data_IF_177899039366
#
_entry.id   IF_177899039366
#
_cell.length_a   1.000
_cell.length_b   1.000
_cell.length_c   1.000
_cell.angle_alpha   90.00
_cell.angle_beta   90.00
_cell.angle_gamma   90.00
#
_symmetry.space_group_name_H-M   'P 1'
#
loop_
_entity.id
_entity.type
_entity.pdbx_description
1 polymer ?
#
# COMPACT_ATOMS: atom_id res chain seq x y z
N UNK A 1 -13.45 13.66 -29.80
CA UNK A 1 -13.33 14.04 -28.56
C UNK A 1 -12.95 12.86 -27.00
N UNK A 2 -13.67 11.46 -27.50
CA UNK A 2 -13.11 10.08 -26.94
C UNK A 2 -11.14 9.83 -26.93
N UNK A 3 -10.31 10.13 -27.86
CA UNK A 3 -9.22 10.46 -27.73
C UNK A 3 -8.53 11.42 -27.13
N UNK A 4 -8.94 12.18 -27.00
CA UNK A 4 -8.53 13.71 -26.08
C UNK A 4 -8.98 13.73 -24.38
N UNK A 5 -9.93 12.86 -24.53
CA UNK A 5 -10.53 12.82 -23.17
C UNK A 5 -9.62 11.78 -22.33
N UNK A 6 -9.10 10.27 -23.53
CA UNK A 6 -8.33 9.74 -22.80
C UNK A 6 -6.82 9.71 -22.26
N UNK A 7 -6.36 10.86 -23.56
CA UNK A 7 -5.51 10.88 -23.23
C UNK A 7 -5.15 12.21 -21.94
N UNK A 8 -6.43 13.37 -21.72
CA UNK A 8 -5.94 13.88 -20.28
C UNK A 8 -6.47 13.08 -19.10
N UNK A 9 -6.81 12.22 -19.14
CA UNK A 9 -7.14 10.74 -17.99
C UNK A 9 -5.51 10.13 -17.73
N UNK A 10 -5.11 10.07 -18.74
CA UNK A 10 -3.81 9.59 -18.65
C UNK A 10 -3.08 10.49 -17.59
N UNK A 11 -2.47 11.57 -18.18
CA UNK A 11 -2.03 12.84 -17.77
C UNK A 11 -2.30 13.01 -16.60
N UNK A 12 -3.36 13.53 -16.30
CA UNK A 12 -3.95 13.50 -14.46
C UNK A 12 -3.73 12.52 -13.53
N UNK A 13 -3.85 11.06 -14.45
CA UNK A 13 -3.42 9.46 -13.69
C UNK A 13 -1.85 9.88 -13.38
N UNK A 14 -1.31 10.68 -14.53
CA UNK A 14 0.35 10.15 -13.76
C UNK A 14 0.67 11.65 -12.98
N UNK A 15 -0.06 12.59 -13.33
CA UNK A 15 0.02 14.15 -12.27
C UNK A 15 -0.41 13.57 -10.79
N UNK A 16 -0.76 12.50 -10.65
CA UNK A 16 -1.76 12.15 -9.21
C UNK A 16 -0.92 11.34 -8.57
N UNK A 17 -0.47 10.26 -9.40
CA UNK A 17 0.46 9.33 -9.46
C UNK A 17 1.97 10.15 -8.94
N UNK A 18 2.43 11.02 -9.68
CA UNK A 18 3.95 11.70 -8.99
C UNK A 18 3.46 12.92 -7.36
N UNK A 19 2.69 13.32 -7.67
CA UNK A 19 1.90 14.01 -6.52
C UNK A 19 2.03 13.01 -5.35
N UNK A 20 1.77 11.85 -5.64
CA UNK A 20 1.32 11.02 -4.17
C UNK A 20 2.57 10.55 -4.31
N UNK A 21 3.72 10.29 -4.96
CA UNK A 21 4.99 10.03 -4.55
C UNK A 21 5.76 11.06 -3.96
N UNK A 22 5.65 12.34 -4.11
CA UNK A 22 6.24 13.52 -4.17
C UNK A 22 5.94 13.92 -2.51
N UNK A 23 4.42 13.00 -1.92
CA UNK A 23 4.07 13.33 -0.66
C UNK A 23 4.96 12.61 0.33
N UNK A 24 6.31 11.97 0.07
CA UNK A 24 6.97 11.67 0.43
C UNK A 24 8.31 12.50 1.34
N UNK A 25 8.02 13.62 0.52
CA UNK A 25 8.58 14.66 1.30
C UNK A 25 7.97 15.20 2.03
N UNK A 26 6.62 15.47 2.69
CA UNK A 26 6.14 15.31 3.49
C UNK A 26 6.86 14.87 5.03
N UNK A 27 7.57 13.89 4.79
CA UNK A 27 8.12 13.22 5.91
C UNK A 27 9.45 14.25 6.52
N UNK A 28 9.53 14.50 5.60
CA UNK A 28 11.10 15.17 5.90
C UNK A 28 11.43 16.22 7.11
N UNK A 29 12.15 17.22 7.53
CA UNK A 29 11.96 17.63 8.34
C UNK A 29 11.57 19.62 7.82
N UNK A 30 12.09 19.33 6.47
CA UNK A 30 11.39 20.49 5.86
C UNK A 30 10.46 20.50 4.48
N UNK A 31 9.42 20.37 4.70
CA UNK A 31 8.60 19.57 3.71
C UNK A 31 8.33 20.24 2.31
N UNK A 32 8.66 21.90 2.56
CA UNK A 32 8.66 22.47 1.50
C UNK A 32 9.60 22.68 0.45
N UNK A 33 10.62 21.95 0.81
CA UNK A 33 12.18 21.17 0.44
C UNK A 33 11.76 19.97 -0.58
N UNK A 34 11.78 19.33 0.70
CA UNK A 34 11.46 17.79 0.28
C UNK A 34 10.46 17.35 -0.31
N UNK A 35 9.30 18.08 -0.27
CA UNK A 35 8.37 17.75 -1.70
C UNK A 35 8.69 17.93 -3.12
N UNK A 36 8.85 19.02 -3.36
CA UNK A 36 9.54 19.34 -4.69
C UNK A 36 10.66 18.40 -5.18
N UNK A 37 11.68 17.91 -4.61
CA UNK A 37 13.29 17.07 -4.66
C UNK A 37 12.39 16.05 -4.82
N UNK A 38 11.63 15.55 -3.98
CA UNK A 38 10.76 13.73 -4.58
C UNK A 38 10.31 14.00 -5.87
N UNK A 39 9.53 14.84 -6.20
CA UNK A 39 8.98 14.95 -7.63
C UNK A 39 9.78 15.05 -8.56
N UNK A 40 10.88 15.46 -8.79
CA UNK A 40 12.26 15.33 -9.70
C UNK A 40 12.74 14.31 -9.51
N UNK A 41 12.54 13.98 -8.43
CA UNK A 41 13.81 12.31 -8.10
C UNK A 41 12.64 11.28 -8.89
N UNK A 42 11.14 11.22 -8.52
CA UNK A 42 10.54 10.13 -9.22
C UNK A 42 10.46 10.61 -10.92
N UNK A 43 10.09 11.88 -11.15
CA UNK A 43 9.96 12.07 -12.85
C UNK A 43 11.41 11.50 -13.38
N UNK A 44 12.84 11.69 -12.83
CA UNK A 44 13.63 11.15 -13.46
C UNK A 44 13.79 9.76 -13.91
N UNK A 45 13.62 9.36 -12.37
CA UNK A 45 13.66 7.31 -12.01
C UNK A 45 12.54 7.10 -13.23
N UNK A 46 11.38 7.33 -13.26
CA UNK A 46 10.14 7.21 -13.97
C UNK A 46 10.80 7.53 -15.64
N UNK A 47 11.10 8.36 -16.03
CA UNK A 47 11.73 8.88 -17.40
C UNK A 47 12.78 8.12 -17.83
N UNK A 48 13.87 7.50 -16.88
CA UNK A 48 15.10 6.87 -17.23
C UNK A 48 14.27 5.04 -17.59
N UNK A 49 13.44 4.94 -16.52
CA UNK A 49 12.77 3.38 -16.55
C UNK A 49 11.69 3.85 -17.92
N UNK A 50 11.14 4.78 -18.55
CA UNK A 50 10.43 5.00 -20.16
C UNK A 50 11.34 4.76 -21.13
N UNK A 51 12.79 5.29 -20.60
CA UNK A 51 13.63 5.10 -21.94
C UNK A 51 14.01 4.09 -21.83
N UNK A 52 14.89 3.15 -21.11
CA UNK A 52 15.01 2.02 -21.17
C UNK A 52 14.01 1.20 -21.23
N UNK A 53 12.80 1.05 -21.15
CA UNK A 53 11.59 0.02 -21.43
C UNK A 53 11.54 0.06 -23.31
N UNK A 54 11.64 1.43 -23.66
CA UNK A 54 11.17 2.17 -24.97
C UNK A 54 12.37 1.21 -25.85
N UNK A 55 13.89 1.50 -25.34
CA UNK A 55 14.35 0.99 -26.31
C UNK A 55 14.82 -0.65 -26.39
N UNK A 56 14.06 -1.28 -25.33
CA UNK A 56 14.17 -3.31 -25.02
C UNK A 56 13.03 -3.50 -25.97
N UNK A 57 11.56 -3.15 -25.94
CA UNK A 57 10.88 -3.42 -26.67
C UNK A 57 11.07 -4.56 -27.88
N UNK A 58 12.18 -4.91 -28.67
CA UNK A 58 12.57 -6.04 -29.14
C UNK A 58 12.38 -6.95 -28.22
N UNK A 59 11.45 -8.38 -28.02
CA UNK A 59 10.81 -9.62 -27.52
C UNK A 59 12.21 -10.02 -27.25
N UNK A 60 11.81 -9.82 -25.87
CA UNK A 60 12.57 -11.17 -24.98
C UNK A 60 11.70 -11.91 -24.72
N UNK A 61 12.24 -13.55 -25.01
CA UNK A 61 11.64 -14.41 -24.54
C UNK A 61 11.78 -14.40 -23.38
N UNK A 62 11.11 -14.18 -22.62
CA UNK A 62 11.22 -13.94 -20.90
C UNK A 62 10.80 -15.48 -20.59
N UNK A 63 11.88 -16.19 -20.17
CA UNK A 63 11.55 -17.60 -19.31
C UNK A 63 10.47 -16.80 -18.14
N UNK A 64 9.15 -17.89 -18.58
CA UNK A 64 8.05 -17.75 -17.94
C UNK A 64 8.43 -18.43 -16.43
N UNK A 65 9.38 -19.28 -16.37
CA UNK A 65 9.64 -19.51 -15.11
C UNK A 65 10.44 -18.76 -14.41
N UNK A 66 10.83 -17.68 -14.97
CA UNK A 66 12.06 -16.91 -14.24
C UNK A 66 11.26 -16.14 -13.75
N UNK A 67 9.89 -15.14 -14.81
CA UNK A 67 8.86 -14.25 -14.90
C UNK A 67 8.26 -14.81 -13.21
N UNK A 68 8.20 -16.01 -13.20
CA UNK A 68 7.31 -16.49 -11.99
C UNK A 68 7.53 -16.21 -11.10
N UNK A 69 9.49 -17.19 -10.72
CA UNK A 69 9.90 -16.81 -9.72
C UNK A 69 10.44 -15.37 -9.56
N UNK A 70 10.51 -14.74 -10.16
CA UNK A 70 10.79 -13.46 -9.82
C UNK A 70 9.26 -12.39 -9.18
N UNK A 71 8.08 -12.47 -9.53
CA UNK A 71 6.79 -12.02 -9.02
C UNK A 71 6.71 -12.57 -7.82
N UNK A 72 7.09 -13.88 -7.42
CA UNK A 72 6.95 -14.46 -6.02
C UNK A 72 7.72 -13.85 -5.17
N UNK A 73 9.30 -13.88 -5.52
CA UNK A 73 9.80 -12.75 -4.84
C UNK A 73 9.63 -11.57 -4.56
N UNK A 74 9.20 -11.05 -5.61
CA UNK A 74 8.81 -9.33 -5.26
C UNK A 74 7.33 -9.30 -4.36
N UNK A 75 6.17 -10.33 -4.64
CA UNK A 75 5.44 -11.03 -3.73
C UNK A 75 5.89 -11.03 -2.11
N UNK A 76 6.66 -11.56 -2.10
CA UNK A 76 6.78 -12.10 -0.73
C UNK A 76 7.93 -10.83 -0.11
N UNK A 77 8.33 -10.25 -0.15
CA UNK A 77 9.31 -8.67 -0.30
C UNK A 77 8.31 -7.59 0.29
N UNK A 78 6.84 -7.34 -0.67
CA UNK A 78 5.87 -6.64 -0.23
C UNK A 78 4.96 -6.95 0.37
N UNK A 79 4.96 -8.26 1.13
CA UNK A 79 4.26 -8.35 1.95
C UNK A 79 5.03 -8.52 3.49
N UNK A 80 6.37 -8.46 3.18
CA UNK A 80 6.93 -8.95 4.27
C UNK A 80 7.45 -7.38 4.75
N UNK A 81 7.22 -6.37 3.76
CA UNK A 81 7.33 -4.28 3.69
C UNK A 81 6.12 -4.14 4.57
N UNK A 82 4.93 -4.81 4.05
CA UNK A 82 3.58 -4.54 4.99
C UNK A 82 3.44 -4.86 6.08
N UNK A 83 4.01 -6.02 6.59
CA UNK A 83 4.29 -6.46 7.93
C UNK A 83 4.18 -5.50 8.94
N UNK A 84 6.46 -5.55 8.19
CA UNK A 84 7.16 -4.48 9.07
C UNK A 84 6.83 -2.79 9.04
N UNK A 85 5.90 -2.52 8.02
CA UNK A 85 5.31 -0.79 7.85
C UNK A 85 5.04 -0.35 9.18
N UNK A 86 4.06 -1.05 9.73
CA UNK A 86 3.90 -0.30 11.19
C UNK A 86 4.73 0.02 11.78
N UNK A 87 5.60 -1.13 12.06
CA UNK A 87 6.99 -1.09 13.16
C UNK A 87 7.65 -0.37 12.66
N UNK A 88 8.40 0.09 11.29
CA UNK A 88 8.67 0.95 10.84
C UNK A 88 8.56 2.73 11.23
N UNK A 89 7.30 2.26 10.95
CA UNK A 89 6.48 3.94 11.18
C UNK A 89 6.59 4.37 12.20
N UNK A 90 5.94 3.54 13.08
CA UNK A 90 5.93 3.64 14.85
C UNK A 90 6.97 3.50 15.58
N UNK A 91 8.63 3.54 14.48
CA UNK A 91 9.79 3.24 14.99
C UNK A 91 10.21 4.55 16.12
N UNK A 92 10.00 6.11 15.84
CA UNK A 92 10.05 6.81 16.40
C UNK A 92 9.70 6.65 18.05
N UNK A 93 8.12 5.97 18.01
CA UNK A 93 7.50 6.42 19.44
C UNK A 93 8.22 5.50 20.48
N UNK A 94 9.65 4.59 20.26
CA UNK A 94 10.40 3.87 20.89
C UNK A 94 9.19 3.25 21.90
N UNK A 95 8.50 2.77 21.25
CA UNK A 95 7.05 1.24 22.39
C UNK A 95 8.03 0.22 23.23
N UNK A 96 7.49 -0.62 23.81
CA UNK A 96 8.31 -1.51 24.44
C UNK A 96 8.65 -2.99 23.15
N UNK A 97 9.18 -3.57 23.47
CA UNK A 97 9.49 -4.97 22.58
C UNK A 97 8.03 -5.72 22.32
N UNK A 98 7.38 -5.88 23.35
CA UNK A 98 5.64 -6.54 23.39
C UNK A 98 5.06 -5.50 22.57
N UNK A 99 4.71 -4.45 22.70
CA UNK A 99 4.00 -3.30 21.66
C UNK A 99 4.70 -3.71 20.17
N UNK A 100 5.43 -3.80 19.78
CA UNK A 100 5.53 -3.70 18.58
C UNK A 100 5.65 -5.31 17.97
N UNK A 101 5.74 -6.35 18.66
CA UNK A 101 5.13 -7.84 18.80
C UNK A 101 3.85 -7.67 18.54
N UNK A 102 2.74 -7.04 19.14
CA UNK A 102 2.01 -6.72 18.87
C UNK A 102 0.99 -5.92 17.69
N UNK A 103 1.67 -5.55 17.64
CA UNK A 103 1.11 -4.65 16.17
C UNK A 103 1.54 -5.31 15.27
N UNK A 104 2.82 -6.16 14.87
CA UNK A 104 2.98 -6.89 14.02
C UNK A 104 1.92 -7.90 13.92
N UNK A 105 1.49 -9.02 14.83
CA UNK A 105 0.73 -9.97 14.81
C UNK A 105 -0.81 -9.53 14.47
N UNK A 106 -1.23 -8.31 15.03
CA UNK A 106 -2.24 -7.91 14.57
C UNK A 106 -2.11 -7.53 13.10
N UNK A 107 -1.65 -6.76 12.52
CA UNK A 107 -1.11 -6.46 10.85
C UNK A 107 -1.17 -7.85 10.34
N UNK A 108 -0.13 -8.67 10.78
CA UNK A 108 -0.64 -9.87 10.02
C UNK A 108 -2.14 -10.14 9.85
N UNK A 109 -2.77 -10.20 11.25
CA UNK A 109 -4.10 -11.09 10.98
C UNK A 109 -5.04 -10.14 10.12
N UNK A 110 -4.92 -8.69 10.22
CA UNK A 110 -5.98 -7.92 9.41
C UNK A 110 -5.71 -7.61 7.85
N UNK A 111 -4.35 -8.18 7.68
CA UNK A 111 -3.48 -8.95 5.96
C UNK A 111 -4.88 -10.00 5.45
N UNK A 112 -4.89 -11.09 6.68
CA UNK A 112 -5.33 -12.12 6.00
C UNK A 112 -6.41 -12.04 6.08
N UNK A 113 -7.01 -11.55 7.15
CA UNK A 113 -8.84 -11.30 6.93
C UNK A 113 -9.09 -10.49 5.85
N UNK A 114 -8.44 -9.17 5.56
CA UNK A 114 -8.72 -8.71 4.28
C UNK A 114 -8.59 -9.55 3.11
N UNK A 115 -7.41 -10.25 2.85
CA UNK A 115 -7.21 -10.75 2.23
C UNK A 115 -8.61 -11.99 1.48
N UNK A 116 -9.00 -12.48 2.76
CA UNK A 116 -10.22 -13.61 2.95
C UNK A 116 -11.40 -12.51 2.55
N UNK A 117 -11.60 -11.64 2.60
CA UNK A 117 -12.90 -10.78 2.48
C UNK A 117 -12.31 -10.68 0.61
N UNK A 118 -11.14 -10.25 0.10
CA UNK A 118 -11.31 -10.17 -1.21
C UNK A 118 -11.66 -11.26 -2.07
N UNK A 119 -11.13 -12.68 -1.21
CA UNK A 119 -11.19 -13.59 -2.26
C UNK A 119 -12.90 -13.80 -2.00
N UNK A 120 -13.47 -13.77 -1.04
CA UNK A 120 -15.07 -13.76 -0.98
C UNK A 120 -15.97 -13.26 -1.99
N UNK A 121 -15.14 -11.59 -2.19
CA UNK A 121 -15.64 -10.58 -3.26
C UNK A 121 -15.60 -10.89 -4.82
N UNK A 122 -14.42 -11.44 -4.99
CA UNK A 122 -13.94 -11.75 -6.35
C UNK A 122 -14.65 -13.24 -6.94
N UNK A 123 -13.99 -14.17 -5.72
CA UNK A 123 -14.99 -15.77 -6.18
C UNK A 123 -16.05 -15.93 -6.45
N UNK A 124 -17.11 -14.33 -6.41
CA UNK A 124 -18.19 -14.63 -6.27
C UNK A 124 -18.97 -14.74 -7.71
N UNK A 125 -18.42 -14.80 -8.54
CA UNK A 125 -19.22 -15.12 -9.69
C UNK A 125 -20.09 -16.23 -10.26
N UNK A 126 -19.80 -17.03 -9.10
CA UNK A 126 -21.00 -17.96 -9.13
C UNK A 126 -21.97 -18.23 -7.73
N UNK A 127 -21.35 -17.05 -6.58
CA UNK A 127 -21.77 -17.06 -5.26
C UNK A 127 -23.11 -15.92 -5.44
N UNK A 128 -24.03 -16.30 -4.51
CA UNK A 128 -25.24 -14.96 -3.94
C UNK A 128 -24.62 -13.72 -3.52
N UNK A 129 -25.74 -12.94 -3.86
CA UNK A 129 -25.43 -11.74 -3.47
C UNK A 129 -25.10 -11.43 -1.91
N UNK A 130 -25.46 -12.19 -1.25
CA UNK A 130 -25.37 -11.99 0.36
C UNK A 130 -23.67 -12.37 0.57
N UNK A 131 -22.94 -13.34 -0.16
CA UNK A 131 -21.64 -13.17 -0.11
C UNK A 131 -20.40 -12.44 -0.39
N UNK A 132 -20.85 -11.69 -1.25
CA UNK A 132 -20.26 -10.47 -1.85
C UNK A 132 -20.42 -9.03 -0.94
N UNK A 133 -21.78 -8.86 -0.54
CA UNK A 133 -22.01 -8.58 1.06
C UNK A 133 -21.39 -8.39 2.35
N UNK A 134 -20.97 -9.47 2.78
CA UNK A 134 -20.49 -10.15 3.47
C UNK A 134 -18.39 -9.73 3.54
N UNK A 135 -18.55 -10.01 2.16
CA UNK A 135 -16.98 -9.70 2.16
C UNK A 135 -17.23 -8.02 2.00
N UNK A 136 -17.75 -7.12 1.90
CA UNK A 136 -17.47 -5.98 1.79
C UNK A 136 -17.97 -5.33 3.64
N UNK A 137 -18.56 -5.93 3.93
CA UNK A 137 -18.86 -6.03 5.72
C UNK A 137 -17.48 -5.77 6.38
N UNK A 138 -16.79 -7.37 6.00
CA UNK A 138 -15.45 -7.55 6.63
C UNK A 138 -14.68 -6.32 6.18
N UNK A 139 -14.45 -5.70 5.17
CA UNK A 139 -13.77 -4.60 4.66
C UNK A 139 -14.10 -3.33 5.35
N UNK A 140 -15.28 -3.07 5.40
CA UNK A 140 -15.79 -2.18 6.70
C UNK A 140 -15.14 -1.96 7.97
N UNK A 141 -15.44 -3.18 8.54
CA UNK A 141 -14.79 -3.58 10.19
C UNK A 141 -13.21 -3.44 10.14
N UNK A 142 -12.77 -4.28 9.23
CA UNK A 142 -10.95 -4.44 9.31
C UNK A 142 -11.02 -2.48 9.08
N UNK A 143 -11.77 -1.52 8.34
CA UNK A 143 -11.21 -0.44 8.15
C UNK A 143 -11.41 1.00 9.60
N UNK A 144 -11.90 0.07 10.31
CA UNK A 144 -12.40 0.82 11.44
C UNK A 144 -11.10 0.56 12.71
N UNK A 145 -10.23 -0.69 12.26
CA UNK A 145 -9.49 -1.43 13.56
C UNK A 145 -8.43 -0.17 14.07
N UNK A 146 -7.96 0.86 12.84
CA UNK A 146 -7.10 1.55 12.83
C UNK A 146 -7.90 2.99 13.95
N UNK A 147 -9.19 3.32 13.92
CA UNK A 147 -10.05 4.14 14.71
C UNK A 147 -9.98 3.54 15.91
N UNK A 148 -10.58 2.27 16.12
CA UNK A 148 -10.60 1.75 17.79
C UNK A 148 -9.06 1.56 18.38
N UNK A 149 -7.71 1.30 17.64
CA UNK A 149 -6.70 1.19 18.41
C UNK A 149 -6.07 2.63 18.69
N UNK A 150 -6.48 3.51 18.15
CA UNK A 150 -6.21 5.14 18.44
C UNK A 150 -6.80 5.39 19.41
N UNK A 151 -8.54 5.41 19.46
CA UNK A 151 -9.44 6.27 20.31
C UNK A 151 -9.19 5.02 21.86
N UNK A 152 -9.13 3.83 22.02
CA UNK A 152 -9.18 3.19 23.31
C UNK A 152 -7.36 3.15 24.04
N UNK A 153 -6.21 3.82 23.26
CA UNK A 153 -4.80 4.09 23.56
C UNK A 153 -4.61 5.05 24.07
N UNK A 154 -4.84 5.36 25.31
CA UNK A 154 -4.53 6.23 25.91
C UNK A 154 -2.60 6.63 25.78
N UNK A 155 -2.14 5.71 25.25
CA UNK A 155 -0.67 5.70 25.08
C UNK A 155 -0.16 6.62 23.59
N UNK A 156 -1.07 6.01 22.79
CA UNK A 156 -0.89 7.02 21.36
C UNK A 156 -1.28 8.83 21.65
N UNK A 157 -1.87 9.11 22.61
CA UNK A 157 -2.04 10.64 23.06
C UNK A 157 -0.68 10.88 23.48
N UNK A 158 0.26 10.10 24.17
CA UNK A 158 1.69 10.36 24.93
C UNK A 158 2.97 10.62 23.59
N UNK A 159 2.29 10.41 22.45
CA UNK A 159 3.28 10.19 21.32
C UNK A 159 2.04 11.25 19.81
N UNK A 160 1.37 11.55 20.06
CA UNK A 160 0.44 12.43 19.34
C UNK A 160 0.58 13.34 20.07
N UNK A 161 -0.03 14.93 19.71
CA UNK A 161 -0.16 16.17 20.18
C UNK A 161 -2.28 16.04 20.22
N UNK A 162 -2.47 15.44 19.57
CA UNK A 162 -3.90 15.08 19.59
C UNK A 162 -4.30 14.06 18.94
N UNK A 163 -5.56 13.96 18.65
CA UNK A 163 -6.07 12.12 18.52
C UNK A 163 -6.26 12.39 16.52
N UNK A 164 -6.32 13.44 16.63
CA UNK A 164 -6.93 13.87 14.75
C UNK A 164 -5.32 13.69 14.23
N UNK A 165 -4.15 13.85 14.77
CA UNK A 165 -3.16 13.56 14.19
C UNK A 165 -2.62 12.36 14.73
N UNK A 166 -2.77 11.31 15.49
CA UNK A 166 -2.81 10.12 15.94
C UNK A 166 -3.54 9.58 14.54
N UNK A 167 -5.12 9.79 14.14
CA UNK A 167 -5.93 9.15 13.45
C UNK A 167 -5.25 9.05 11.88
N UNK A 168 -4.88 9.88 11.89
CA UNK A 168 -4.45 10.56 9.88
C UNK A 168 -3.11 9.57 10.09
N UNK A 169 -2.07 9.60 10.99
CA UNK A 169 -0.93 8.87 10.89
C UNK A 169 -1.40 7.56 10.94
N UNK A 170 -2.10 6.73 11.99
CA UNK A 170 -2.58 5.15 11.78
C UNK A 170 -3.20 4.93 10.63
N UNK A 171 -4.24 5.90 9.82
CA UNK A 171 -4.62 5.58 8.70
C UNK A 171 -4.31 5.53 7.57
N UNK A 172 -3.01 6.16 7.44
CA UNK A 172 -1.88 6.59 6.74
C UNK A 172 -1.25 4.99 6.41
N UNK A 173 -0.66 4.69 7.94
CA UNK A 173 0.03 3.01 8.00
C UNK A 173 -0.69 2.35 7.40
N UNK A 174 -1.92 2.34 7.69
CA UNK A 174 -3.15 1.03 7.12
C UNK A 174 -3.18 0.95 5.61
N UNK A 175 -3.35 2.12 5.35
CA UNK A 175 -3.11 2.63 3.69
C UNK A 175 -1.69 2.04 2.92
N UNK A 176 -0.31 2.29 3.93
CA UNK A 176 0.79 1.36 2.97
C UNK A 176 0.64 -0.07 3.86
N UNK A 177 0.22 -0.35 4.43
CA UNK A 177 -0.27 -1.92 4.46
C UNK A 177 -1.12 -2.53 3.82
N UNK A 178 -1.88 -2.11 3.73
CA UNK A 178 -3.14 -2.31 2.38
C UNK A 178 -2.80 -2.39 1.12
N UNK A 179 -1.77 -1.03 0.85
CA UNK A 179 -1.18 -1.49 -0.77
C UNK A 179 -0.06 -2.16 -1.03
N UNK A 180 1.15 -2.22 -0.15
CA UNK A 180 2.10 -3.66 -0.17
C UNK A 180 1.67 -4.83 0.34
N UNK A 181 0.46 -4.89 0.98
CA UNK A 181 -0.18 -6.44 0.68
C UNK A 181 -0.85 -7.17 -0.69
N UNK A 182 -1.72 -6.42 -0.80
CA UNK A 182 -2.78 -6.30 -2.00
C UNK A 182 -1.70 -6.78 -3.11
N UNK A 183 -0.84 -5.80 -3.41
CA UNK A 183 0.29 -6.45 -4.56
C UNK A 183 1.05 -7.11 -4.49
N UNK A 184 1.98 -7.37 -2.76
CA UNK A 184 2.86 -8.28 -3.03
C UNK A 184 1.54 -9.78 -3.17
N UNK A 185 0.60 -9.77 -2.44
CA UNK A 185 -0.41 -11.04 -2.98
C UNK A 185 -0.91 -11.45 -3.83
N UNK A 186 -1.42 -10.10 -4.99
CA UNK A 186 -1.44 -10.44 -6.35
C UNK A 186 -0.03 -10.69 -6.61
N UNK A 187 0.91 -10.36 -6.78
CA UNK A 187 1.96 -10.64 -7.12
C UNK A 187 2.49 -12.73 -7.19
N UNK A 188 2.35 -12.74 -5.61
CA UNK A 188 2.49 -14.56 -5.21
C UNK A 188 1.81 -14.93 -6.05
N UNK A 189 0.47 -15.35 -5.69
CA UNK A 189 -0.57 -15.86 -6.12
C UNK A 189 -0.49 -15.84 -7.76
N UNK A 190 -0.57 -14.84 -8.93
CA UNK A 190 -0.42 -15.09 -9.89
C UNK A 190 -0.27 -16.18 -10.88
N UNK A 191 -1.54 -16.55 -10.44
CA UNK A 191 -1.43 -18.00 -11.95
C UNK A 191 -0.56 -17.42 -13.47
N UNK A 192 -0.20 -18.34 -13.93
CA UNK A 192 0.02 -17.69 -15.39
C UNK A 192 -0.80 -18.02 -16.27
#
# INVERSE_FOLDING_TARGET
MKKVLKTLATILGWIILFAAFASLGFFTDEPEIGVPIYFVFFLIIFGLVFLYTKKRHKKQQTNPKVINLLQKIFGAILVLLALFSPSIVFGKANFPFFSYFLITVITAVLIAIGTIAISIIHNSKDKSAVSKLLGYLLLIVISAIPAIGVLQSNAILDVFSNAYSALGFAYWASLAVAVFSWWGISLYFKKE
#
